data_IF_395386798448
#
_entry.id   IF_395386798448
#
_cell.length_a   1.000
_cell.length_b   1.000
_cell.length_c   1.000
_cell.angle_alpha   90.00
_cell.angle_beta   90.00
_cell.angle_gamma   90.00
#
_symmetry.space_group_name_H-M   'P 1'
#
loop_
_entity.id
_entity.type
_entity.pdbx_description
1 polymer ?
#
# COMPACT_ATOMS: atom_id res chain seq x y z
N UNK A 1 -9.21 -5.54 -14.03
CA UNK A 1 -8.89 -4.37 -13.53
C UNK A 1 -8.06 -5.32 -12.04
N UNK A 2 -7.27 -5.51 -11.70
CA UNK A 2 -7.21 -7.08 -10.40
C UNK A 2 -7.02 -6.37 -9.52
N UNK A 3 -7.51 -6.19 -8.71
CA UNK A 3 -6.89 -5.02 -7.41
C UNK A 3 -6.25 -6.47 -6.46
N UNK A 4 -6.21 -7.40 -6.78
CA UNK A 4 -4.72 -8.19 -6.01
C UNK A 4 -3.39 -7.65 -6.66
N UNK A 5 -3.32 -6.78 -7.42
CA UNK A 5 -2.23 -5.96 -8.31
C UNK A 5 -1.73 -4.97 -7.52
N UNK A 6 -2.59 -4.79 -6.62
CA UNK A 6 -2.12 -3.14 -5.54
C UNK A 6 -1.60 -3.69 -4.23
N UNK A 7 -1.81 -4.78 -3.90
CA UNK A 7 -0.97 -5.38 -2.58
C UNK A 7 -1.99 -4.88 -1.29
N UNK A 8 -2.14 -6.02 -0.85
CA UNK A 8 -3.41 -5.77 0.84
C UNK A 8 -2.76 -5.40 2.09
N UNK A 9 -2.73 -4.72 2.92
CA UNK A 9 -1.97 -3.73 3.88
C UNK A 9 -2.69 -5.37 5.14
N UNK A 10 -1.55 -5.68 6.09
CA UNK A 10 -2.42 -7.14 7.14
C UNK A 10 -3.19 -6.56 7.35
N UNK A 11 -4.29 -5.60 7.75
CA UNK A 11 -5.22 -5.16 8.27
C UNK A 11 -6.59 -5.79 7.41
N UNK A 12 -6.49 -6.00 6.31
CA UNK A 12 -7.90 -6.59 5.60
C UNK A 12 -7.82 -8.28 5.92
N UNK A 13 -6.91 -8.99 6.62
CA UNK A 13 -7.29 -9.86 7.04
C UNK A 13 -8.58 -9.67 7.92
N UNK A 14 -8.20 -8.89 8.76
CA UNK A 14 -8.87 -9.01 10.08
C UNK A 14 -10.40 -8.29 9.61
N UNK A 15 -10.39 -7.34 8.72
CA UNK A 15 -11.86 -6.34 8.08
C UNK A 15 -12.57 -7.74 7.19
N UNK A 16 -11.76 -8.38 6.77
CA UNK A 16 -12.62 -9.17 5.32
C UNK A 16 -13.33 -10.50 6.65
N UNK A 17 -12.79 -11.23 7.47
CA UNK A 17 -13.01 -12.07 8.57
C UNK A 17 -14.05 -11.75 9.73
N UNK A 18 -13.95 -10.39 9.87
CA UNK A 18 -15.30 -9.56 10.12
C UNK A 18 -16.36 -9.33 9.67
N UNK A 19 -16.31 -8.69 8.25
CA UNK A 19 -17.74 -8.21 7.73
C UNK A 19 -17.80 -8.97 6.30
N UNK A 20 -16.84 -10.02 6.07
CA UNK A 20 -17.39 -10.75 5.16
C UNK A 20 -17.29 -12.36 5.75
N UNK A 21 -16.12 -13.08 5.39
CA UNK A 21 -16.21 -14.81 5.56
C UNK A 21 -14.83 -15.22 5.98
N UNK A 22 -14.44 -15.80 7.10
CA UNK A 22 -13.08 -16.87 7.59
C UNK A 22 -12.46 -17.24 5.51
N UNK A 23 -13.77 -17.64 4.97
CA UNK A 23 -12.98 -18.39 3.42
C UNK A 23 -12.58 -16.79 2.57
N UNK A 24 -12.95 -16.07 2.39
CA UNK A 24 -12.15 -14.57 2.10
C UNK A 24 -11.20 -14.18 2.45
N UNK A 25 -10.94 -14.20 4.23
CA UNK A 25 -10.30 -13.54 4.63
C UNK A 25 -8.41 -14.62 4.56
N UNK A 26 -8.64 -16.33 4.68
CA UNK A 26 -7.78 -16.86 4.63
C UNK A 26 -7.39 -16.92 3.02
N UNK A 27 -7.98 -16.59 2.19
CA UNK A 27 -7.47 -16.36 0.51
C UNK A 27 -6.63 -15.10 0.63
N UNK A 28 -6.26 -14.10 1.49
CA UNK A 28 -5.48 -13.32 1.93
C UNK A 28 -3.87 -13.53 2.40
N UNK A 29 -2.93 -13.93 1.98
CA UNK A 29 -1.57 -14.37 1.68
C UNK A 29 -1.20 -13.37 1.74
N UNK A 30 0.75 -13.58 2.22
CA UNK A 30 1.34 -13.00 2.22
C UNK A 30 2.24 -12.85 1.37
N UNK A 31 2.76 -11.93 0.03
CA UNK A 31 3.69 -12.09 -0.65
C UNK A 31 5.02 -11.96 -0.23
N UNK A 32 5.79 -13.41 -0.64
CA UNK A 32 7.39 -13.89 0.09
C UNK A 32 8.27 -12.75 -0.79
N UNK A 33 7.86 -11.77 -1.53
CA UNK A 33 8.79 -10.62 -1.53
C UNK A 33 8.60 -9.83 -3.10
N UNK A 34 9.30 -8.94 -3.05
CA UNK A 34 9.06 -7.61 -4.27
C UNK A 34 9.97 -7.60 -4.81
N UNK A 35 9.93 -7.77 -6.37
CA UNK A 35 11.31 -7.80 -7.14
C UNK A 35 11.13 -5.80 -7.73
N UNK A 36 12.65 -5.12 -7.43
CA UNK A 36 12.68 -4.43 -8.25
C UNK A 36 13.69 -4.62 -9.31
N UNK A 37 13.36 -4.53 -10.37
CA UNK A 37 14.05 -4.56 -11.65
C UNK A 37 14.08 -3.07 -12.86
N UNK A 38 14.79 -2.67 -12.45
CA UNK A 38 15.15 -1.63 -13.33
C UNK A 38 16.74 -1.36 -13.47
N UNK A 39 17.12 0.27 -14.17
CA UNK A 39 18.69 0.61 -14.80
C UNK A 39 19.55 1.03 -13.42
N UNK A 40 18.67 1.41 -12.38
CA UNK A 40 19.43 1.63 -11.51
C UNK A 40 19.96 0.57 -10.34
N UNK A 41 18.82 -0.16 -9.87
CA UNK A 41 19.09 -1.38 -9.32
C UNK A 41 18.07 -2.96 -9.38
N UNK A 42 19.13 -4.07 -9.69
CA UNK A 42 18.29 -5.02 -9.37
C UNK A 42 18.28 -5.48 -7.83
N UNK A 43 16.88 -5.69 -7.40
CA UNK A 43 16.65 -6.11 -5.44
C UNK A 43 15.56 -6.93 -5.51
N UNK A 44 15.62 -7.50 -3.96
CA UNK A 44 14.33 -8.15 -3.79
C UNK A 44 14.39 -7.84 -2.65
N UNK A 45 12.98 -7.34 -1.67
CA UNK A 45 12.59 -7.00 -0.57
C UNK A 45 11.48 -7.71 0.52
N UNK A 46 11.23 -7.72 1.32
CA UNK A 46 9.82 -8.52 1.75
C UNK A 46 8.82 -7.10 2.02
N UNK A 47 9.38 -5.73 1.88
CA UNK A 47 8.72 -4.69 2.23
C UNK A 47 8.15 -4.86 3.41
N UNK A 48 9.29 -4.58 4.26
CA UNK A 48 9.01 -4.27 5.81
C UNK A 48 10.02 -2.94 5.98
N UNK A 49 9.74 -2.58 7.35
CA UNK A 49 10.81 -1.93 7.61
C UNK A 49 12.40 -2.14 7.98
N UNK A 50 12.27 -3.54 8.45
CA UNK A 50 14.16 -4.00 8.97
C UNK A 50 14.34 -4.29 7.50
N UNK A 51 13.52 -4.70 6.67
CA UNK A 51 14.64 -4.86 4.91
C UNK A 51 14.88 -3.41 4.52
N UNK A 52 13.62 -2.85 4.10
CA UNK A 52 14.50 -1.43 3.66
C UNK A 52 15.27 -0.85 4.53
N UNK A 53 15.47 -0.86 5.54
CA UNK A 53 16.43 -0.04 6.36
C UNK A 53 17.81 -0.77 6.28
N UNK A 54 17.70 -2.10 6.21
CA UNK A 54 19.00 -3.44 5.71
C UNK A 54 19.44 -2.85 4.22
N UNK A 55 18.82 -2.33 3.32
CA UNK A 55 18.75 -2.38 2.00
C UNK A 55 19.54 -0.98 1.97
N UNK A 56 18.80 0.32 2.73
CA UNK A 56 19.30 1.49 2.44
C UNK A 56 20.53 1.67 3.05
N UNK A 57 20.62 0.82 4.39
CA UNK A 57 22.11 1.05 4.61
C UNK A 57 22.96 0.32 3.75
N UNK A 58 23.01 -1.04 4.05
CA UNK A 58 24.06 -2.13 3.16
C UNK A 58 24.30 -1.80 1.68
N UNK A 59 23.25 -0.57 1.26
CA UNK A 59 23.13 -1.18 -0.14
C UNK A 59 23.44 0.45 -0.70
N UNK A 60 22.77 1.02 -0.43
CA UNK A 60 22.46 2.47 -0.48
C UNK A 60 23.92 3.43 0.33
N UNK A 61 24.40 2.58 0.96
CA UNK A 61 25.46 3.36 1.90
C UNK A 61 24.99 5.05 2.89
N UNK A 62 23.90 4.44 3.39
CA UNK A 62 23.09 5.90 4.11
C UNK A 62 23.36 5.24 5.22
N UNK A 63 23.97 6.46 6.54
CA UNK A 63 23.91 6.01 8.06
C UNK A 63 22.85 5.46 8.25
N UNK A 64 22.44 4.66 9.52
CA UNK A 64 21.46 3.95 9.87
C UNK A 64 20.15 5.05 10.61
N UNK A 65 21.26 5.94 11.26
CA UNK A 65 20.55 6.85 12.29
C UNK A 65 19.19 7.99 11.39
N UNK A 66 20.23 7.77 10.17
CA UNK A 66 19.03 8.59 8.98
C UNK A 66 18.25 7.91 8.74
N UNK A 67 18.56 6.94 8.15
CA UNK A 67 17.55 5.65 8.20
C UNK A 67 16.25 5.67 8.74
N UNK A 68 16.91 5.84 10.19
CA UNK A 68 16.04 5.06 11.60
C UNK A 68 14.64 6.59 11.75
N UNK A 69 15.51 7.65 11.58
CA UNK A 69 14.67 8.86 11.52
C UNK A 69 13.95 9.15 10.56
N UNK A 70 14.69 8.73 9.16
CA UNK A 70 13.01 8.98 8.08
C UNK A 70 12.08 8.28 8.56
N UNK A 71 12.08 6.60 8.91
CA UNK A 71 11.09 5.68 9.12
C UNK A 71 10.36 6.50 10.52
N UNK A 72 11.16 6.84 11.76
CA UNK A 72 10.47 7.45 12.54
C UNK A 72 9.53 8.79 12.53
N UNK A 73 9.88 9.37 11.55
CA UNK A 73 9.01 11.18 11.14
C UNK A 73 7.69 11.05 10.42
N UNK A 74 8.41 9.42 9.45
CA UNK A 74 7.50 8.99 8.82
C UNK A 74 6.34 8.34 9.31
N UNK A 75 6.20 7.52 10.14
CA UNK A 75 5.13 6.74 11.18
C UNK A 75 4.61 8.30 11.99
N UNK A 76 4.76 9.28 12.55
CA UNK A 76 4.51 9.80 13.60
C UNK A 76 3.83 10.93 12.47
N UNK A 77 3.87 11.18 11.44
CA UNK A 77 2.91 11.67 10.31
C UNK A 77 1.64 11.94 11.05
N UNK A 78 0.80 12.57 11.35
CA UNK A 78 -0.44 12.19 11.38
C UNK A 78 -1.58 13.46 10.37
N UNK A 79 -2.47 13.81 10.46
CA UNK A 79 -3.93 14.27 9.57
C UNK A 79 -4.15 16.16 9.89
N UNK A 80 -3.38 16.44 11.85
CA UNK A 80 -3.00 17.57 11.84
C UNK A 80 -1.67 18.29 11.53
N UNK A 81 -0.90 17.54 10.65
CA UNK A 81 0.30 18.26 10.59
C UNK A 81 0.33 18.96 9.04
N UNK A 82 1.18 19.97 9.37
CA UNK A 82 1.22 21.12 7.77
C UNK A 82 1.57 20.06 7.12
N UNK A 83 0.84 20.43 6.04
CA UNK A 83 0.09 20.10 4.73
C UNK A 83 1.30 20.60 3.84
N UNK A 84 1.72 21.67 4.17
CA UNK A 84 2.65 22.51 3.28
C UNK A 84 4.02 21.61 2.68
N UNK A 85 4.22 21.00 3.25
CA UNK A 85 5.42 19.72 2.89
C UNK A 85 5.47 18.63 1.58
N UNK A 86 5.50 18.73 0.54
CA UNK A 86 5.94 17.73 -0.34
C UNK A 86 6.56 16.69 0.14
N UNK A 87 6.45 15.48 -0.68
CA UNK A 87 6.71 13.93 -0.32
C UNK A 87 8.54 14.52 -1.05
N UNK A 88 8.79 15.23 -2.26
CA UNK A 88 9.63 15.43 -2.38
C UNK A 88 11.17 16.32 -1.44
N UNK A 89 10.68 17.27 -1.06
CA UNK A 89 10.80 17.93 0.27
C UNK A 89 11.06 17.31 1.51
N UNK A 90 10.47 16.08 1.74
CA UNK A 90 10.98 15.31 2.76
C UNK A 90 11.40 14.52 2.42
N UNK A 91 11.65 13.83 1.11
CA UNK A 91 12.94 12.93 0.66
C UNK A 91 13.78 13.62 0.81
N UNK A 92 14.22 15.13 0.20
CA UNK A 92 15.07 16.33 0.52
C UNK A 92 16.36 16.11 1.53
N UNK A 93 15.37 15.62 2.56
CA UNK A 93 15.50 16.52 3.91
C UNK A 93 16.40 14.95 4.61
N UNK A 94 16.11 13.51 4.47
CA UNK A 94 16.88 12.50 5.07
C UNK A 94 18.01 12.16 3.62
N UNK A 95 17.60 12.27 2.54
CA UNK A 95 18.14 11.70 1.52
C UNK A 95 18.92 12.74 0.59
N UNK A 96 19.44 13.97 0.63
CA UNK A 96 20.19 14.81 -0.20
C UNK A 96 20.54 14.36 -1.38
N UNK A 97 20.22 14.54 -2.98
CA UNK A 97 20.43 14.26 -4.10
C UNK A 97 20.29 13.15 -4.62
N UNK A 98 20.06 12.38 -3.43
CA UNK A 98 19.48 10.39 -3.48
C UNK A 98 18.63 10.10 -4.26
N UNK A 99 18.14 10.27 -5.47
CA UNK A 99 17.04 9.80 -6.62
C UNK A 99 17.09 8.19 -6.70
N UNK A 100 18.15 7.27 -6.37
CA UNK A 100 18.03 6.07 -6.23
C UNK A 100 17.19 5.58 -5.04
N UNK A 101 17.48 6.07 -4.18
CA UNK A 101 16.68 5.66 -2.51
C UNK A 101 15.64 6.32 -2.72
N UNK A 102 15.22 7.82 -3.39
CA UNK A 102 13.73 8.22 -3.51
C UNK A 102 13.23 7.00 -4.55
N UNK A 103 13.82 6.63 -5.76
CA UNK A 103 13.29 5.70 -6.33
C UNK A 103 12.57 4.41 -5.79
N UNK A 104 13.57 3.95 -4.83
CA UNK A 104 13.29 2.38 -3.92
C UNK A 104 12.25 3.05 -2.71
N UNK A 105 11.82 4.15 -2.89
CA UNK A 105 10.65 4.51 -2.09
C UNK A 105 9.42 4.77 -2.35
N UNK A 106 9.39 5.33 -3.72
CA UNK A 106 8.15 6.00 -4.45
C UNK A 106 7.83 5.11 -5.39
N UNK A 107 8.73 4.41 -5.91
CA UNK A 107 8.21 3.56 -7.07
C UNK A 107 6.99 2.80 -6.91
N UNK A 108 7.34 1.80 -5.83
CA UNK A 108 6.39 0.86 -5.34
C UNK A 108 4.76 1.83 -4.89
N UNK A 109 4.75 2.02 -4.61
CA UNK A 109 3.69 3.63 -3.85
C UNK A 109 2.67 4.38 -5.25
N UNK A 110 3.95 4.84 -6.25
CA UNK A 110 3.15 5.61 -7.44
C UNK A 110 3.08 4.35 -8.49
N UNK A 111 2.68 3.05 -8.20
CA UNK A 111 2.45 1.76 -9.26
C UNK A 111 0.94 1.74 -8.15
N UNK A 112 1.15 1.81 -7.17
CA UNK A 112 -0.14 1.22 -6.76
C UNK A 112 -1.55 2.61 -6.58
N UNK A 113 -1.05 3.12 -6.12
CA UNK A 113 -1.93 4.81 -5.65
C UNK A 113 -1.63 6.05 -7.05
N UNK A 114 -0.73 5.92 -7.73
CA UNK A 114 -0.36 6.74 -8.79
C UNK A 114 -0.27 8.20 -8.16
N UNK A 115 0.84 8.28 -6.46
CA UNK A 115 0.95 9.34 -6.03
C UNK A 115 2.68 9.57 -6.74
N UNK A 116 2.85 11.19 -6.28
CA UNK A 116 3.65 11.38 -7.00
C UNK A 116 4.85 12.37 -6.00
N UNK A 117 5.83 12.77 -6.29
CA UNK A 117 6.79 13.87 -5.75
C UNK A 117 6.11 15.05 -5.13
N UNK A 118 5.36 15.13 -5.68
CA UNK A 118 4.47 16.48 -5.52
C UNK A 118 3.35 16.56 -4.53
N UNK A 119 3.03 15.33 -4.54
CA UNK A 119 2.10 15.13 -3.12
C UNK A 119 2.34 15.27 -1.71
N UNK A 120 1.58 15.99 -0.76
CA UNK A 120 1.78 16.54 0.31
C UNK A 120 2.67 15.22 1.06
N UNK A 121 3.67 15.09 1.53
CA UNK A 121 4.49 14.37 2.56
C UNK A 121 3.94 13.21 3.65
N UNK A 122 2.57 13.69 4.17
CA UNK A 122 1.40 13.30 4.76
C UNK A 122 1.33 12.30 4.15
N UNK A 123 0.45 12.50 3.10
CA UNK A 123 0.13 11.18 2.23
C UNK A 123 1.05 10.09 2.22
N UNK A 124 1.57 10.19 1.84
CA UNK A 124 3.15 9.17 1.59
C UNK A 124 2.82 8.47 3.32
N UNK A 125 3.14 9.44 4.22
CA UNK A 125 4.00 9.30 5.56
C UNK A 125 2.59 8.08 5.98
N UNK A 126 1.42 8.40 5.69
CA UNK A 126 -0.13 7.30 6.57
C UNK A 126 -0.37 6.48 5.19
N UNK A 127 0.04 6.35 4.17
CA UNK A 127 0.09 5.09 3.34
C UNK A 127 1.28 4.16 3.43
N UNK A 128 2.29 4.68 3.58
CA UNK A 128 4.05 3.73 3.30
C UNK A 128 3.96 2.81 5.00
N UNK A 129 3.93 3.34 5.64
CA UNK A 129 3.61 3.56 7.05
C UNK A 129 2.56 2.26 7.56
N UNK A 130 1.63 2.22 6.71
CA UNK A 130 0.62 0.70 6.75
C UNK A 130 1.31 -0.48 6.41
N UNK A 131 1.93 -0.27 4.86
CA UNK A 131 2.45 -1.33 4.16
C UNK A 131 3.99 -2.05 5.09
N UNK A 132 4.81 -1.08 5.40
CA UNK A 132 5.93 -1.09 6.40
C UNK A 132 6.30 -2.21 7.65
N UNK A 133 5.23 -2.49 8.19
CA UNK A 133 4.39 -2.89 9.38
C UNK A 133 4.61 -4.47 9.07
N UNK A 134 4.15 -5.13 8.32
CA UNK A 134 4.33 -6.97 8.29
C UNK A 134 4.48 -7.25 6.73
N UNK A 135 4.64 -5.95 5.23
CA UNK A 135 4.95 -6.13 4.10
C UNK A 135 4.02 -6.31 3.40
N UNK A 136 3.50 -6.59 2.08
CA UNK A 136 2.52 -6.87 1.31
C UNK A 136 1.43 -8.25 0.83
N UNK A 137 0.30 -8.17 1.01
CA UNK A 137 -0.28 -9.53 1.21
C UNK A 137 -1.47 -9.24 -0.43
N UNK A 138 -1.55 -10.19 -0.86
CA UNK A 138 -2.78 -11.01 -1.94
C UNK A 138 -3.49 -11.33 -2.02
N UNK A 139 -4.25 -11.23 -2.56
CA UNK A 139 -5.84 -12.60 -2.70
C UNK A 139 -5.39 -13.05 -3.41
N UNK A 140 -5.45 -14.53 -3.16
CA UNK A 140 -4.78 -15.98 -4.03
C UNK A 140 -6.16 -16.34 -4.48
N UNK A 141 -6.01 -16.21 -5.58
CA UNK A 141 -7.29 -16.72 -7.02
C UNK A 141 -7.51 -15.49 -7.65
N UNK A 142 -7.32 -14.34 -7.43
CA UNK A 142 -7.15 -13.31 -7.96
C UNK A 142 -8.74 -11.99 -8.10
N UNK A 143 -8.58 -10.90 -8.51
CA UNK A 143 -9.74 -10.17 -8.01
C UNK A 143 -10.98 -10.81 -8.67
N UNK A 144 -11.13 -11.82 -9.55
CA UNK A 144 -12.83 -12.81 -10.02
C UNK A 144 -12.97 -13.64 -9.08
N UNK A 145 -12.12 -14.04 -8.25
CA UNK A 145 -12.45 -15.21 -6.72
C UNK A 145 -13.27 -14.32 -5.72
N UNK A 146 -12.32 -13.32 -5.43
CA UNK A 146 -12.91 -12.81 -4.54
C UNK A 146 -14.14 -11.62 -4.75
N UNK A 147 -14.82 -11.39 -5.75
CA UNK A 147 -15.93 -10.96 -6.44
C UNK A 147 -16.95 -12.06 -6.72
N UNK A 148 -16.75 -13.03 -6.55
CA UNK A 148 -17.78 -14.18 -6.73
C UNK A 148 -18.29 -14.62 -5.56
N UNK A 149 -17.07 -14.80 -4.57
CA UNK A 149 -16.85 -15.28 -3.30
C UNK A 149 -18.00 -14.02 -2.29
N UNK A 150 -17.60 -12.66 -2.13
CA UNK A 150 -17.93 -11.54 -2.13
C UNK A 150 -19.97 -11.19 -2.67
N UNK A 151 -19.79 -11.85 -4.14
CA UNK A 151 -20.69 -12.16 -4.38
C UNK A 151 -22.13 -13.40 -3.31
N UNK A 152 -21.73 -13.97 -3.64
CA UNK A 152 -22.26 -15.67 -3.01
C UNK A 152 -22.30 -15.14 -1.65
N UNK A 153 -21.83 -14.12 -0.95
CA UNK A 153 -22.54 -14.34 0.71
C UNK A 153 -23.51 -12.99 0.60
N UNK A 154 -23.27 -11.99 -0.19
CA UNK A 154 -24.18 -11.23 -0.25
C UNK A 154 -25.67 -12.08 -1.11
N UNK A 155 -25.81 -12.83 -1.90
CA UNK A 155 -26.79 -13.41 -2.35
C UNK A 155 -27.56 -14.78 -1.10
N UNK A 156 -26.74 -15.09 0.32
CA UNK A 156 -27.00 -15.93 1.35
C UNK A 156 -27.41 -15.12 1.99
N UNK A 157 -26.97 -13.66 2.21
CA UNK A 157 -27.78 -12.86 3.22
C UNK A 157 -28.69 -12.16 2.55
N UNK A 158 -29.70 -12.59 1.62
CA UNK A 158 -30.55 -12.14 0.75
C UNK A 158 -30.85 -10.71 0.16
N UNK A 159 -29.05 -10.38 -0.20
CA UNK A 159 -28.89 -9.46 -0.89
C UNK A 159 -29.37 -9.17 -2.45
N UNK A 160 -30.15 -8.68 -3.53
CA UNK A 160 -30.85 -8.15 -4.29
C UNK A 160 -29.15 -7.75 -5.10
N UNK A 161 -29.08 -8.67 -6.11
CA UNK A 161 -27.47 -8.19 -7.16
C UNK A 161 -28.53 -8.30 -8.52
N UNK A 162 -28.16 -6.86 -8.77
CA UNK A 162 -28.82 -6.53 -10.19
C UNK A 162 -27.62 -6.14 -11.48
N UNK A 163 -27.08 -6.72 -12.10
CA UNK A 163 -25.97 -6.61 -13.68
C UNK A 163 -26.67 -5.85 -14.86
N UNK A 164 -26.20 -5.30 -15.44
CA UNK A 164 -26.83 -4.61 -16.74
C UNK A 164 -27.75 -3.96 -16.28
N UNK A 165 -27.70 -3.45 -15.60
CA UNK A 165 -29.31 -1.86 -15.17
C UNK A 165 -28.39 -0.81 -14.73
N UNK A 166 -28.51 -0.29 -16.05
CA UNK A 166 -28.70 1.83 -15.73
C UNK A 166 -29.41 2.09 -14.75
N UNK A 167 -28.53 2.57 -13.95
CA UNK A 167 -29.47 4.04 -12.69
C UNK A 167 -29.54 5.23 -13.60
N UNK A 168 -30.87 5.75 -13.88
CA UNK A 168 -30.67 6.82 -14.48
C UNK A 168 -30.85 7.90 -13.35
N UNK A 169 -31.56 7.80 -12.36
CA UNK A 169 -31.68 8.63 -11.11
C UNK A 169 -31.21 8.14 -9.80
N UNK A 170 -30.88 9.35 -9.11
CA UNK A 170 -30.67 9.23 -8.10
C UNK A 170 -31.73 9.81 -6.71
N UNK A 171 -32.54 9.18 -6.31
CA UNK A 171 -33.73 9.81 -5.47
C UNK A 171 -33.29 10.60 -4.47
N UNK A 172 -33.26 11.58 -3.69
CA UNK A 172 -32.63 12.42 -2.71
C UNK A 172 -34.06 13.29 -1.92
N UNK A 173 -35.06 12.50 -2.22
CA UNK A 173 -36.24 13.18 -1.66
C UNK A 173 -36.67 11.88 -0.59
N UNK A 174 -36.76 11.93 0.63
CA UNK A 174 -37.41 11.03 1.87
C UNK A 174 -38.69 10.37 1.67
#
# INVERSE_FOLDING_TARGET
FDISLHGFPVGMVKSCRKYWTPEIADSIVQLKGIRFENPQFSLRTSFTREDFTRIITEKFQIPFETVDRFFATARSMNFFDDQGKTTREFFEEFFPGRTDVQRLLMEPITYANGSTLDDPAITYGIVFSNFMSKGVFTFQGGTDALVQKMREELERNGVDLRIRSLVEKIEVTP
#
